data_IF_247088581737
#
_entry.id   IF_247088581737
#
_cell.length_a   1.000
_cell.length_b   1.000
_cell.length_c   1.000
_cell.angle_alpha   90.00
_cell.angle_beta   90.00
_cell.angle_gamma   90.00
#
_symmetry.space_group_name_H-M   'P 1'
#
loop_
_entity.id
_entity.type
_entity.pdbx_description
1 polymer ?
#
# COMPACT_ATOMS: atom_id res chain seq x y z
N UNK A 1 2.34 13.03 31.62
CA UNK A 1 2.81 12.85 30.05
C UNK A 1 1.99 11.79 29.81
N UNK A 2 1.11 11.67 28.52
CA UNK A 2 0.86 10.26 28.21
C UNK A 2 1.85 9.42 27.29
N UNK A 3 2.94 9.85 26.70
CA UNK A 3 3.87 8.95 26.61
C UNK A 3 5.50 9.65 26.97
N UNK A 4 6.29 8.67 26.48
CA UNK A 4 7.52 8.61 26.71
C UNK A 4 8.51 9.08 25.43
N UNK A 5 8.76 10.29 25.21
CA UNK A 5 10.20 10.37 24.25
C UNK A 5 11.23 9.49 24.34
N UNK A 6 12.09 8.72 23.77
CA UNK A 6 12.84 7.91 23.63
C UNK A 6 13.68 8.55 22.16
N UNK A 7 15.03 8.52 23.01
CA UNK A 7 16.11 9.06 21.44
C UNK A 7 16.92 7.95 21.14
N UNK A 8 17.73 8.14 19.74
CA UNK A 8 18.96 7.19 19.50
C UNK A 8 17.47 6.21 17.58
N UNK A 9 18.08 5.84 17.46
CA UNK A 9 17.93 4.57 17.03
C UNK A 9 17.31 3.88 17.09
N UNK A 10 15.71 3.46 17.28
CA UNK A 10 15.37 2.28 17.47
C UNK A 10 14.01 1.31 16.68
N UNK A 11 14.11 1.62 15.35
CA UNK A 11 13.73 1.20 14.30
C UNK A 11 14.85 0.88 13.66
N UNK A 12 14.40 -0.05 12.17
CA UNK A 12 15.28 -0.31 11.54
C UNK A 12 15.88 0.32 10.53
N UNK A 13 16.66 0.33 10.07
CA UNK A 13 17.64 1.20 9.30
C UNK A 13 17.78 0.41 7.94
N UNK A 14 17.30 1.12 6.58
CA UNK A 14 17.73 0.84 5.36
C UNK A 14 18.48 2.11 4.34
N UNK A 15 19.41 0.87 3.78
CA UNK A 15 19.76 1.43 2.70
C UNK A 15 19.32 0.98 1.56
N UNK A 16 18.66 2.18 0.52
CA UNK A 16 17.65 1.37 -0.51
C UNK A 16 18.75 2.42 -1.42
N UNK A 17 19.35 1.21 -2.98
CA UNK A 17 20.46 1.24 -4.00
C UNK A 17 18.67 1.08 -5.48
N UNK A 18 18.76 2.17 -6.21
CA UNK A 18 18.15 1.81 -7.35
C UNK A 18 19.12 2.76 -8.44
N UNK A 19 18.36 1.96 -9.51
CA UNK A 19 18.89 2.89 -10.58
C UNK A 19 18.77 4.06 -10.88
N UNK A 20 19.00 4.87 -12.17
CA UNK A 20 19.37 6.24 -12.26
C UNK A 20 17.44 6.66 -12.91
N UNK A 21 17.03 5.55 -13.46
CA UNK A 21 15.53 5.70 -13.59
C UNK A 21 14.69 4.64 -12.62
N UNK A 22 13.94 5.56 -11.40
CA UNK A 22 13.08 4.76 -10.62
C UNK A 22 11.70 4.91 -10.03
N UNK A 23 11.19 4.50 -9.32
CA UNK A 23 10.18 4.46 -8.74
C UNK A 23 10.43 5.32 -7.07
N UNK A 24 9.40 6.53 -7.57
CA UNK A 24 10.68 7.31 -6.14
C UNK A 24 9.16 7.11 -4.78
N UNK A 25 10.01 7.53 -4.10
CA UNK A 25 9.59 7.00 -2.48
C UNK A 25 8.95 8.78 -2.05
N UNK A 26 7.59 7.77 -1.50
CA UNK A 26 6.38 9.14 -1.24
C UNK A 26 6.85 10.02 0.24
N UNK A 27 8.34 9.38 1.10
CA UNK A 27 8.91 10.23 2.36
C UNK A 27 9.89 10.77 1.79
N UNK A 28 10.48 10.28 1.14
CA UNK A 28 11.68 11.35 0.04
C UNK A 28 11.30 12.52 -0.14
N UNK A 29 10.28 12.05 -1.58
CA UNK A 29 9.69 13.28 -2.31
C UNK A 29 8.98 14.40 -1.28
N UNK A 30 8.57 14.37 -0.37
CA UNK A 30 8.08 15.17 0.58
C UNK A 30 6.84 15.70 -0.12
N UNK A 31 6.17 15.32 -0.71
CA UNK A 31 5.15 15.76 -2.02
C UNK A 31 3.94 15.95 -1.24
N UNK A 32 3.12 16.91 -0.89
CA UNK A 32 1.52 16.15 -0.43
C UNK A 32 0.92 15.35 -1.08
N UNK A 33 0.32 13.78 -0.78
CA UNK A 33 -0.57 13.06 -1.65
C UNK A 33 0.63 12.68 -2.99
N UNK A 34 1.94 12.60 -2.64
CA UNK A 34 2.49 12.09 -4.17
C UNK A 34 3.45 11.60 -3.95
N UNK A 35 4.65 11.78 -5.01
CA UNK A 35 5.50 10.20 -4.88
C UNK A 35 5.04 8.76 -4.74
N UNK A 36 6.08 7.93 -4.92
CA UNK A 36 5.91 6.42 -4.94
C UNK A 36 4.76 5.97 -6.14
N UNK A 37 4.02 4.75 -4.76
CA UNK A 37 2.68 4.43 -5.34
C UNK A 37 1.55 4.27 -4.33
N UNK A 38 0.68 5.00 -5.21
CA UNK A 38 -0.91 5.16 -4.35
C UNK A 38 -1.81 3.94 -4.96
N UNK A 39 -2.78 3.48 -4.26
CA UNK A 39 -3.57 2.33 -4.43
C UNK A 39 -4.60 2.42 -4.15
N UNK A 40 -5.81 3.11 -4.54
CA UNK A 40 -7.34 3.32 -4.86
C UNK A 40 -8.15 2.07 -5.00
N UNK A 41 -9.74 2.44 -4.82
CA UNK A 41 -10.45 1.20 -5.03
C UNK A 41 -11.47 1.87 -5.27
N UNK A 42 -12.67 1.52 -6.87
CA UNK A 42 -13.51 2.03 -7.24
C UNK A 42 -14.49 1.02 -7.71
N UNK A 43 -16.41 1.66 -7.69
CA UNK A 43 -16.97 0.05 -7.91
C UNK A 43 -17.05 -1.27 -7.43
N UNK A 44 -16.83 -0.92 -6.06
CA UNK A 44 -16.12 -2.49 -5.37
C UNK A 44 -17.44 -3.01 -5.11
N UNK A 45 -17.78 -4.34 -5.67
CA UNK A 45 -18.80 -5.52 -5.68
C UNK A 45 -18.42 -6.86 -5.45
N UNK A 46 -18.92 -8.10 -5.02
CA UNK A 46 -18.44 -9.27 -5.00
C UNK A 46 -18.03 -9.99 -6.98
N UNK A 47 -18.83 -9.24 -7.18
CA UNK A 47 -18.55 -9.23 -9.00
C UNK A 47 -17.75 -9.07 -9.44
N UNK A 48 -17.47 -7.79 -9.39
CA UNK A 48 -16.08 -7.08 -10.02
C UNK A 48 -15.43 -5.70 -8.93
N UNK A 49 -14.42 -5.45 -9.12
CA UNK A 49 -13.80 -4.17 -8.20
C UNK A 49 -12.76 -3.58 -9.55
N UNK A 50 -12.86 -2.34 -9.32
CA UNK A 50 -11.67 -1.17 -10.16
C UNK A 50 -10.29 -1.13 -9.21
N UNK A 51 -9.10 -1.30 -9.36
CA UNK A 51 -7.76 -0.87 -8.83
C UNK A 51 -7.41 0.36 -9.39
N UNK A 52 -7.23 1.00 -8.65
CA UNK A 52 -6.63 2.39 -9.50
C UNK A 52 -5.52 3.04 -8.83
N UNK A 53 -4.60 3.11 -9.37
CA UNK A 53 -2.86 3.29 -9.45
C UNK A 53 -2.21 4.50 -9.64
N UNK A 54 -1.86 4.88 -9.17
CA UNK A 54 -0.73 6.28 -8.97
C UNK A 54 0.35 5.98 -8.71
N UNK A 55 1.51 6.00 -9.82
CA UNK A 55 2.69 5.82 -9.80
C UNK A 55 3.40 6.87 -10.34
N UNK A 56 4.52 7.13 -9.32
CA UNK A 56 5.87 8.55 -10.04
C UNK A 56 6.63 7.28 -10.14
N UNK A 57 7.69 8.47 -11.35
CA UNK A 57 8.78 7.44 -11.39
C UNK A 57 9.71 8.77 -12.09
N UNK A 58 10.72 8.69 -11.81
CA UNK A 58 11.91 9.90 -11.60
C UNK A 58 13.58 9.19 -12.80
N UNK A 59 13.73 10.32 -13.47
CA UNK A 59 14.84 9.76 -14.57
C UNK A 59 15.57 10.98 -14.03
N UNK A 60 16.54 10.74 -13.46
CA UNK A 60 17.86 11.86 -12.82
C UNK A 60 18.88 11.76 -14.05
N UNK A 61 18.55 10.99 -15.05
CA UNK A 61 19.71 10.63 -16.54
C UNK A 61 19.84 11.81 -17.26
N UNK A 62 20.76 12.36 -17.83
CA UNK A 62 21.14 13.56 -19.31
C UNK A 62 20.15 13.01 -20.31
N UNK A 63 19.47 11.95 -20.44
CA UNK A 63 18.95 11.25 -21.65
C UNK A 63 17.35 11.01 -21.31
N UNK A 64 16.59 11.15 -22.44
CA UNK A 64 14.96 10.76 -22.23
C UNK A 64 15.08 9.59 -22.00
N UNK A 65 14.23 8.28 -21.23
CA UNK A 65 14.16 7.00 -21.35
C UNK A 65 13.07 7.08 -21.88
N UNK A 66 13.03 5.99 -22.19
CA UNK A 66 11.77 5.21 -22.73
C UNK A 66 11.52 3.84 -22.29
N UNK A 67 10.60 3.21 -22.28
CA UNK A 67 10.21 1.92 -21.59
C UNK A 67 8.73 1.65 -21.43
N UNK A 68 8.24 0.68 -20.28
CA UNK A 68 7.02 0.46 -19.79
C UNK A 68 7.44 0.31 -18.57
N UNK A 69 5.90 0.40 -18.07
CA UNK A 69 5.43 -0.26 -16.73
C UNK A 69 4.39 -0.90 -16.69
N UNK A 70 4.88 -2.30 -16.12
CA UNK A 70 3.95 -3.50 -15.73
C UNK A 70 3.67 -3.53 -14.49
N UNK A 71 2.31 -3.91 -14.64
CA UNK A 71 1.63 -4.06 -12.96
C UNK A 71 1.30 -5.47 -13.00
N UNK A 72 0.79 -5.79 -12.37
CA UNK A 72 0.72 -7.57 -11.91
C UNK A 72 0.01 -7.27 -10.41
N UNK A 73 -1.05 -8.15 -10.19
CA UNK A 73 -1.93 -8.24 -9.43
C UNK A 73 -1.90 -9.72 -8.94
N UNK A 74 -1.67 -10.38 -7.87
CA UNK A 74 -1.09 -11.73 -7.64
C UNK A 74 -2.56 -12.03 -6.41
N UNK A 75 -2.70 -13.19 -6.35
CA UNK A 75 -3.63 -14.02 -5.00
C UNK A 75 -2.25 -13.92 -4.31
N UNK A 76 -3.13 -14.67 -3.13
CA UNK A 76 -1.96 -15.15 -1.79
C UNK A 76 -1.18 -16.29 -2.17
N UNK A 77 -1.59 -17.04 -3.52
CA UNK A 77 -0.85 -18.32 -3.84
C UNK A 77 -0.46 -18.11 -5.18
N UNK A 78 0.18 -16.89 -5.89
CA UNK A 78 1.06 -16.64 -6.80
C UNK A 78 -0.06 -16.69 -8.00
N UNK A 79 -1.21 -16.80 -8.09
CA UNK A 79 -2.17 -16.64 -9.51
C UNK A 79 -2.22 -15.30 -9.80
N UNK A 80 -1.63 -14.72 -10.92
CA UNK A 80 -2.11 -13.05 -11.62
C UNK A 80 -3.73 -13.39 -11.91
N UNK A 81 -4.09 -12.49 -11.54
CA UNK A 81 -5.69 -11.97 -11.19
C UNK A 81 -5.90 -10.77 -12.12
N UNK A 82 -5.38 -10.08 -12.01
CA UNK A 82 -5.24 -8.81 -12.81
C UNK A 82 -3.67 -8.23 -13.40
N UNK A 83 -3.83 -7.36 -14.62
CA UNK A 83 -2.73 -7.14 -15.08
C UNK A 83 -2.87 -5.69 -16.04
N UNK A 84 -1.53 -4.76 -16.00
CA UNK A 84 -1.85 -3.48 -17.23
C UNK A 84 -0.35 -2.92 -17.23
N UNK A 85 -0.17 -2.69 -18.69
CA UNK A 85 1.10 -2.46 -18.74
C UNK A 85 1.17 -0.80 -19.66
N UNK A 86 2.15 0.06 -19.40
CA UNK A 86 1.79 1.30 -19.81
C UNK A 86 2.87 1.63 -20.59
N UNK A 87 3.16 2.25 -21.31
CA UNK A 87 4.49 2.98 -22.12
C UNK A 87 4.72 4.20 -21.07
N UNK A 88 6.39 4.38 -20.85
CA UNK A 88 6.72 5.03 -20.06
C UNK A 88 7.82 5.89 -20.89
N UNK A 89 8.01 7.42 -21.00
CA UNK A 89 8.60 8.58 -21.62
C UNK A 89 8.93 9.29 -20.04
N UNK A 90 10.01 9.37 -19.77
CA UNK A 90 10.50 10.66 -19.16
C UNK A 90 11.67 11.66 -19.59
N UNK A 91 11.74 12.67 -20.00
CA UNK A 91 12.88 13.64 -20.39
C UNK A 91 13.89 13.52 -19.46
N UNK A 92 15.22 13.81 -19.86
CA UNK A 92 16.52 14.17 -18.78
C UNK A 92 15.94 14.82 -17.95
N UNK A 93 16.32 14.41 -16.38
CA UNK A 93 16.15 14.92 -15.27
C UNK A 93 15.07 15.27 -14.51
N UNK A 94 13.40 14.40 -14.97
CA UNK A 94 12.58 14.65 -14.69
C UNK A 94 11.53 13.52 -14.29
N UNK A 95 10.16 14.18 -13.85
CA UNK A 95 9.66 12.96 -12.97
C UNK A 95 8.23 12.71 -14.04
N UNK A 96 7.91 11.88 -13.75
CA UNK A 96 6.56 11.47 -14.60
C UNK A 96 5.46 10.45 -13.20
N UNK A 97 4.28 11.43 -13.38
CA UNK A 97 3.27 10.78 -12.80
C UNK A 97 2.75 9.85 -14.04
N UNK A 98 1.81 8.41 -13.36
CA UNK A 98 1.39 7.56 -14.28
C UNK A 98 -0.02 7.07 -13.73
N UNK A 99 -1.12 7.15 -14.16
CA UNK A 99 -2.55 6.65 -13.34
C UNK A 99 -2.96 5.63 -14.41
N UNK A 100 -2.98 4.41 -13.45
CA UNK A 100 -3.75 3.54 -14.16
C UNK A 100 -5.09 2.52 -13.66
N UNK A 101 -5.93 2.24 -14.44
CA UNK A 101 -6.67 0.79 -13.71
C UNK A 101 -7.06 -0.56 -14.15
N UNK A 102 -7.19 -1.17 -13.53
CA UNK A 102 -7.11 -2.51 -13.43
C UNK A 102 -8.64 -3.56 -12.76
N UNK A 103 -9.19 -3.70 -13.61
CA UNK A 103 -10.52 -4.47 -13.51
C UNK A 103 -10.23 -6.06 -12.81
N UNK A 104 -10.96 -6.30 -11.71
CA UNK A 104 -10.67 -7.65 -10.96
C UNK A 104 -11.56 -7.97 -10.88
N UNK A 105 -11.91 -9.50 -11.69
CA UNK A 105 -13.53 -10.15 -11.23
C UNK A 105 -13.71 -11.01 -10.34
N UNK A 106 -14.65 -11.12 -9.52
CA UNK A 106 -15.24 -11.62 -8.76
C UNK A 106 -14.03 -11.94 -7.40
N UNK A 107 -13.66 -10.65 -6.99
CA UNK A 107 -12.64 -10.26 -5.77
C UNK A 107 -12.88 -10.81 -4.58
N UNK A 108 -11.83 -11.77 -3.72
CA UNK A 108 -11.61 -11.67 -2.97
C UNK A 108 -11.98 -10.36 -1.81
N UNK A 109 -13.14 -9.79 -1.32
CA UNK A 109 -13.00 -8.37 -0.96
C UNK A 109 -12.29 -8.41 0.53
N UNK A 110 -11.37 -8.19 0.96
CA UNK A 110 -11.17 -7.31 2.24
C UNK A 110 -12.46 -7.55 3.30
N UNK A 111 -11.76 -7.71 4.26
CA UNK A 111 -12.71 -7.20 5.44
C UNK A 111 -11.97 -7.59 6.94
N UNK A 112 -12.16 -7.17 8.55
CA UNK A 112 -11.67 -7.64 9.48
C UNK A 112 -12.22 -8.77 9.59
N UNK A 113 -13.46 -9.84 9.11
CA UNK A 113 -13.67 -10.93 9.45
C UNK A 113 -12.83 -12.02 8.37
N UNK A 114 -12.44 -11.76 6.96
CA UNK A 114 -11.58 -11.61 6.40
C UNK A 114 -10.96 -11.05 5.53
N UNK A 115 -9.33 -10.87 6.21
CA UNK A 115 -8.68 -9.93 6.06
C UNK A 115 -8.07 -10.48 4.86
N UNK A 116 -8.74 -10.47 3.44
CA UNK A 116 -8.00 -11.29 1.83
C UNK A 116 -7.61 -10.33 1.54
N UNK A 117 -5.77 -10.57 1.07
CA UNK A 117 -4.95 -9.69 0.91
C UNK A 117 -4.62 -9.73 -0.66
N UNK A 118 -4.20 -9.28 -2.00
CA UNK A 118 -3.61 -9.58 -2.81
C UNK A 118 -2.04 -8.83 -3.17
N UNK A 119 -0.95 -9.70 -3.97
CA UNK A 119 0.37 -8.62 -4.08
C UNK A 119 0.36 -7.88 -5.10
N UNK A 120 0.39 -7.04 -5.19
CA UNK A 120 0.86 -5.93 -6.19
C UNK A 120 2.22 -6.02 -6.74
N UNK A 121 2.44 -6.27 -7.81
CA UNK A 121 3.76 -6.14 -8.02
C UNK A 121 4.11 -5.44 -9.47
N UNK A 122 4.87 -4.04 -9.43
CA UNK A 122 4.94 -3.46 -10.15
C UNK A 122 6.18 -3.35 -10.63
N UNK A 123 6.56 -3.49 -12.18
CA UNK A 123 8.45 -3.18 -12.44
C UNK A 123 7.84 -2.10 -14.05
N UNK A 124 9.25 -1.40 -13.85
CA UNK A 124 9.61 -0.44 -14.55
C UNK A 124 10.56 -1.07 -15.61
N UNK A 125 10.60 -1.47 -16.74
CA UNK A 125 11.10 -1.55 -17.79
C UNK A 125 11.73 -0.71 -18.73
N UNK A 126 13.21 -0.78 -19.19
CA UNK A 126 14.07 -0.39 -20.69
C UNK A 126 12.81 -0.55 -21.91
N UNK A 127 13.73 0.08 -23.02
CA UNK A 127 13.33 -0.52 -24.46
C UNK A 127 13.42 -2.08 -24.03
N UNK A 128 14.30 -2.34 -24.09
CA UNK A 128 15.07 -3.80 -23.96
C UNK A 128 14.09 -4.94 -23.49
N UNK A 129 13.41 -4.34 -22.13
CA UNK A 129 12.21 -5.32 -21.90
C UNK A 129 13.04 -5.60 -20.36
N UNK A 130 14.36 -5.09 -20.12
CA UNK A 130 15.29 -5.56 -18.78
C UNK A 130 14.63 -4.31 -17.77
N UNK A 131 14.20 -5.16 -16.70
CA UNK A 131 13.58 -4.69 -15.34
C UNK A 131 14.65 -3.73 -14.77
N UNK A 132 14.45 -2.84 -14.98
CA UNK A 132 15.44 -1.41 -13.90
C UNK A 132 14.95 -1.24 -12.73
N UNK A 133 13.74 -1.35 -12.43
CA UNK A 133 12.97 -0.82 -10.72
C UNK A 133 12.08 -1.91 -10.64
N UNK A 134 11.40 -1.45 -9.53
CA UNK A 134 10.57 -2.88 -9.12
C UNK A 134 9.69 -2.41 -8.08
N UNK A 135 8.77 -2.50 -7.60
CA UNK A 135 8.11 -2.06 -6.22
C UNK A 135 6.97 -3.63 -5.85
N UNK A 136 6.56 -4.07 -4.62
CA UNK A 136 5.90 -4.98 -4.49
C UNK A 136 5.15 -4.71 -3.16
N UNK A 137 3.97 -4.20 -2.83
CA UNK A 137 3.37 -4.56 -1.83
C UNK A 137 2.05 -5.26 -1.71
N UNK A 138 1.69 -5.59 -0.22
CA UNK A 138 -0.12 -6.43 -0.25
C UNK A 138 -0.99 -5.17 -0.21
N UNK A 139 -2.22 -5.38 -1.13
CA UNK A 139 -3.31 -4.64 -1.28
C UNK A 139 -4.36 -5.44 -0.52
N UNK A 140 -5.35 -4.74 -0.26
CA UNK A 140 -6.80 -5.45 0.22
C UNK A 140 -8.01 -4.32 -0.51
N UNK A 141 -8.21 -5.26 -1.68
CA UNK A 141 -9.93 -4.48 -2.35
C UNK A 141 -10.57 -4.24 -1.39
N UNK A 142 -11.21 -3.41 -0.99
CA UNK A 142 -12.56 -2.85 -0.14
C UNK A 142 -12.77 -1.72 -1.02
N UNK A 143 -14.33 -1.36 -0.48
CA UNK A 143 -15.03 -0.03 -0.02
C UNK A 143 -15.14 0.47 1.27
N UNK A 144 -15.19 1.84 1.27
CA UNK A 144 -15.38 1.95 3.06
C UNK A 144 -16.22 3.34 2.97
N UNK A 145 -17.05 3.50 3.35
CA UNK A 145 -18.42 4.80 3.15
C UNK A 145 -18.68 4.71 5.12
N UNK A 146 -18.65 6.33 5.66
CA UNK A 146 -19.81 6.77 6.40
C UNK A 146 -20.95 7.32 6.22
N UNK A 147 -21.83 7.11 6.03
CA UNK A 147 -23.30 7.55 6.02
C UNK A 147 -24.43 8.42 6.82
N UNK A 148 -23.63 8.94 7.69
CA UNK A 148 -23.62 9.93 8.53
C UNK A 148 -24.42 9.37 9.96
N UNK A 149 -25.96 8.95 10.13
CA UNK A 149 -26.67 8.67 10.79
C UNK A 149 -27.38 7.09 10.54
N UNK A 150 -26.55 6.48 9.37
CA UNK A 150 -26.52 5.08 8.68
C UNK A 150 -25.62 4.56 9.35
N UNK A 151 -24.71 5.20 9.66
CA UNK A 151 -23.15 4.56 9.79
C UNK A 151 -21.73 3.87 9.30
N UNK A 152 -21.28 2.94 9.89
CA UNK A 152 -20.10 2.82 9.14
C UNK A 152 -20.60 1.62 7.67
N UNK A 153 -20.45 1.30 6.73
CA UNK A 153 -20.58 0.56 5.41
C UNK A 153 -19.12 0.09 5.11
N UNK A 154 -19.14 -1.12 4.53
CA UNK A 154 -17.77 -2.13 4.10
C UNK A 154 -18.85 -2.79 2.80
N UNK A 155 -18.01 -2.51 1.95
CA UNK A 155 -18.07 -3.25 0.50
C UNK A 155 -19.26 -3.02 0.28
N UNK A 156 -19.81 -1.98 0.88
CA UNK A 156 -21.04 -1.70 0.20
C UNK A 156 -22.66 -2.28 0.73
N UNK A 157 -22.25 -2.82 1.58
CA UNK A 157 -23.31 -3.12 3.13
C UNK A 157 -22.93 -2.63 4.47
N UNK A 158 -23.88 -2.34 5.03
CA UNK A 158 -23.85 -1.87 6.20
C UNK A 158 -23.22 -2.81 7.48
N UNK A 159 -21.93 -2.16 8.21
CA UNK A 159 -21.00 -3.18 8.60
C UNK A 159 -21.87 -3.24 9.98
N UNK A 160 -22.49 -5.00 10.62
CA UNK A 160 -23.32 -5.20 11.34
C UNK A 160 -22.38 -4.90 12.84
N UNK A 161 -21.56 -4.59 12.70
CA UNK A 161 -20.61 -4.03 14.53
C UNK A 161 -20.58 -2.99 14.62
N UNK A 162 -20.49 -2.22 15.48
CA UNK A 162 -19.62 -1.01 16.11
C UNK A 162 -18.47 -1.24 15.97
N UNK A 163 -17.46 -0.32 15.33
CA UNK A 163 -15.94 -0.31 15.19
C UNK A 163 -15.83 0.76 16.92
N UNK A 164 -15.80 -0.77 17.63
CA UNK A 164 -14.85 -0.64 18.68
C UNK A 164 -12.82 -0.76 18.61
N UNK A 165 -12.95 0.22 18.85
CA UNK A 165 -11.10 0.48 18.99
C UNK A 165 -10.87 0.68 19.97
N UNK A 166 -9.47 0.99 20.19
CA UNK A 166 -8.48 1.53 21.36
C UNK A 166 -6.65 2.00 20.87
N UNK A 167 -6.33 3.07 21.57
CA UNK A 167 -5.23 3.72 21.54
C UNK A 167 -4.42 2.82 21.65
N UNK A 168 -3.02 2.35 21.16
CA UNK A 168 -2.33 2.02 21.34
C UNK A 168 -0.65 2.80 21.41
N UNK A 169 -0.12 2.80 22.87
CA UNK A 169 1.19 3.05 22.62
C UNK A 169 2.30 1.93 21.92
N UNK A 170 3.03 2.32 21.09
CA UNK A 170 4.30 1.36 20.77
C UNK A 170 5.47 1.07 21.61
N UNK A 171 5.29 1.31 22.51
CA UNK A 171 6.12 1.35 23.62
C UNK A 171 5.99 -0.52 24.96
N UNK A 172 6.76 -0.27 25.41
CA UNK A 172 6.63 -1.69 26.34
C UNK A 172 8.06 -1.48 27.56
N UNK A 173 7.61 -2.05 28.77
CA UNK A 173 8.85 -1.98 29.58
C UNK A 173 10.12 -2.47 29.52
N UNK A 174 11.04 -2.12 29.65
CA UNK A 174 12.65 -2.03 29.30
C UNK A 174 12.86 -2.00 28.24
N UNK A 175 12.39 -2.37 27.20
CA UNK A 175 12.71 -1.97 26.03
C UNK A 175 12.40 -0.81 25.21
N UNK A 176 11.52 0.29 26.12
CA UNK A 176 10.52 1.78 25.28
C UNK A 176 10.23 1.28 23.99
N UNK A 177 10.41 2.43 23.11
CA UNK A 177 10.16 2.07 21.54
C UNK A 177 10.93 1.03 20.26
N UNK A 178 11.64 0.51 21.04
CA UNK A 178 12.49 -0.75 21.03
C UNK A 178 11.83 -1.76 20.21
N UNK A 179 10.36 -2.52 20.38
CA UNK A 179 9.48 -3.51 20.19
C UNK A 179 9.92 -3.88 19.09
N UNK A 180 10.12 -5.42 19.01
CA UNK A 180 10.38 -6.20 17.57
C UNK A 180 8.85 -6.21 17.07
N UNK A 181 9.64 -6.43 15.85
CA UNK A 181 7.78 -7.15 15.17
C UNK A 181 7.32 -8.16 15.60
N UNK A 182 7.75 -9.56 16.45
CA UNK A 182 7.00 -10.36 16.85
C UNK A 182 5.90 -9.73 17.69
N UNK A 183 6.27 -8.28 18.49
CA UNK A 183 5.71 -7.98 19.03
C UNK A 183 4.74 -7.27 19.17
N UNK A 184 4.87 -6.11 18.08
CA UNK A 184 3.51 -5.43 17.37
C UNK A 184 2.78 -6.68 16.78
N UNK A 185 3.23 -7.95 16.53
CA UNK A 185 2.00 -8.92 16.02
C UNK A 185 1.43 -9.42 17.00
N UNK A 186 2.04 -9.64 18.31
CA UNK A 186 1.41 -10.44 19.20
C UNK A 186 0.16 -9.56 20.09
N UNK A 187 0.76 -7.93 19.73
CA UNK A 187 -0.37 -7.12 20.60
C UNK A 187 -1.90 -7.15 19.33
N UNK A 188 -1.26 -6.97 18.39
CA UNK A 188 -2.31 -6.47 17.59
C UNK A 188 -3.10 -8.06 17.27
N UNK A 189 -2.76 -9.37 17.23
CA UNK A 189 -3.51 -10.64 17.78
C UNK A 189 -4.16 -10.11 18.93
N UNK A 190 -3.80 -10.11 19.82
CA UNK A 190 -4.40 -9.89 21.35
C UNK A 190 -5.49 -8.61 21.33
N UNK A 191 -5.57 -7.59 20.37
CA UNK A 191 -6.40 -6.81 20.44
C UNK A 191 -7.79 -7.26 19.52
N UNK A 192 -7.54 -8.46 18.24
CA UNK A 192 -8.17 -8.76 17.87
C UNK A 192 -9.21 -9.56 18.28
N UNK A 193 -8.24 -10.44 19.24
CA UNK A 193 -9.01 -11.49 20.02
C UNK A 193 -9.99 -11.09 20.84
N UNK A 194 -9.24 -9.71 21.37
CA UNK A 194 -10.71 -9.04 22.08
C UNK A 194 -11.27 -8.31 21.86
N UNK A 195 -11.81 -8.48 20.48
CA UNK A 195 -13.04 -7.91 19.84
C UNK A 195 -12.97 -6.72 19.60
N UNK A 196 -11.85 -6.23 19.53
CA UNK A 196 -11.48 -4.49 18.82
C UNK A 196 -11.18 -4.81 16.98
N UNK A 197 -11.45 -3.83 16.80
CA UNK A 197 -11.68 -3.51 14.98
C UNK A 197 -10.73 -2.39 14.42
N UNK A 198 -10.35 -1.55 15.32
CA UNK A 198 -9.81 -0.38 15.25
C UNK A 198 -8.99 -0.31 16.23
N UNK A 199 -7.96 -0.06 15.79
CA UNK A 199 -6.50 0.73 16.20
C UNK A 199 -6.24 2.05 16.02
N UNK A 200 -5.65 3.36 16.94
CA UNK A 200 -4.96 4.19 16.62
C UNK A 200 -3.56 4.15 17.25
N UNK A 201 -2.11 4.40 16.39
CA UNK A 201 -1.30 4.31 17.18
C UNK A 201 -1.20 5.82 17.01
#
# INVERSE_FOLDING_TARGET
LDFTYFGGIYRDCWLVAHNDVFITNANYENETAGGGIFVGYDRVSEQSAEVLLKLQVKNVTEQTFQGKINYILEDTVGRKVAGLTQKLHIKAGQTAERNGKMEVRVPSLWSPEHPNLYWLIVTVKDAAGKTIDGYKQRIGIRSIEFRGKDGFWLNGKPYPFPLIGANRHQDFAVVGNALPNSMHWRDAKKLREAGLKVIRN
#
